data_IF_000795957827
#
_entry.id   IF_000795957827
#
_cell.length_a   1.000
_cell.length_b   1.000
_cell.length_c   1.000
_cell.angle_alpha   90.00
_cell.angle_beta   90.00
_cell.angle_gamma   90.00
#
_symmetry.space_group_name_H-M   'P 1'
#
loop_
_entity.id
_entity.type
_entity.pdbx_description
1 polymer ?
#
# COMPACT_ATOMS: atom_id res chain seq x y z
N UNK A 1 -2.46 39.47 -0.78
CA UNK A 1 -3.02 39.11 -1.32
C UNK A 1 -4.69 38.84 -0.66
N UNK A 2 -5.90 39.84 -1.14
CA UNK A 2 -6.74 39.02 -0.33
C UNK A 2 -7.52 38.01 -0.80
N UNK A 3 -7.60 37.08 -0.13
CA UNK A 3 -8.58 36.18 -1.14
C UNK A 3 -9.53 36.03 -1.59
N UNK A 4 -10.49 36.29 -2.58
CA UNK A 4 -11.77 36.42 -2.50
C UNK A 4 -12.78 35.47 -2.08
N UNK A 5 -13.80 36.14 -1.77
CA UNK A 5 -14.55 35.18 -1.12
C UNK A 5 -15.97 35.02 -1.79
N UNK A 6 -16.83 33.91 -1.13
CA UNK A 6 -17.99 33.34 -1.73
C UNK A 6 -18.64 34.40 -1.72
N UNK A 7 -18.67 35.59 -0.38
CA UNK A 7 -19.12 36.89 0.15
C UNK A 7 -19.05 37.93 -1.37
N UNK A 8 -18.13 37.88 -1.76
CA UNK A 8 -17.57 38.87 -2.77
C UNK A 8 -18.27 37.92 -4.10
N UNK A 9 -18.16 37.06 -4.72
CA UNK A 9 -19.38 36.34 -5.73
C UNK A 9 -20.65 36.78 -5.21
N UNK A 10 -21.11 36.67 -4.40
CA UNK A 10 -22.77 36.71 -4.10
C UNK A 10 -22.93 37.95 -4.52
N UNK A 11 -21.90 39.33 -3.88
CA UNK A 11 -22.55 41.05 -4.04
C UNK A 11 -22.11 40.98 -5.58
N UNK A 12 -21.29 40.42 -6.40
CA UNK A 12 -20.91 40.85 -7.69
C UNK A 12 -22.09 40.10 -8.46
N UNK A 13 -22.62 39.24 -7.96
CA UNK A 13 -23.61 38.45 -8.87
C UNK A 13 -24.66 38.70 -8.74
N UNK A 14 -24.99 39.49 -7.68
CA UNK A 14 -26.48 39.86 -7.86
C UNK A 14 -27.23 38.90 -6.81
N UNK A 15 -26.90 38.21 -5.68
CA UNK A 15 -27.49 36.90 -5.20
C UNK A 15 -27.32 37.18 -3.98
N UNK A 16 -27.82 35.57 -3.66
CA UNK A 16 -27.18 35.68 -2.07
C UNK A 16 -25.80 34.61 -1.52
N UNK A 17 -25.82 34.34 -1.09
CA UNK A 17 -24.38 33.38 -0.80
C UNK A 17 -25.01 32.02 -0.71
N UNK A 18 -25.75 31.68 -0.34
CA UNK A 18 -26.59 30.84 -0.29
C UNK A 18 -26.77 29.74 -2.12
N UNK A 19 -27.30 31.04 -2.42
CA UNK A 19 -27.48 30.78 -4.12
C UNK A 19 -26.22 30.50 -4.71
N UNK A 20 -25.40 30.98 -4.48
CA UNK A 20 -23.80 31.10 -5.09
C UNK A 20 -23.52 29.40 -4.77
N UNK A 21 -23.72 28.99 -3.40
CA UNK A 21 -23.20 28.26 -2.42
C UNK A 21 -24.09 27.14 -3.75
N UNK A 22 -25.26 27.03 -4.02
CA UNK A 22 -26.24 26.11 -4.36
C UNK A 22 -25.73 25.72 -6.15
N UNK A 23 -24.99 26.91 -6.91
CA UNK A 23 -24.71 26.98 -8.11
C UNK A 23 -23.34 26.38 -8.27
N UNK A 24 -22.47 26.40 -7.12
CA UNK A 24 -20.93 26.18 -7.43
C UNK A 24 -20.70 24.19 -6.76
N UNK A 25 -22.13 24.00 -5.99
CA UNK A 25 -22.30 22.97 -5.40
C UNK A 25 -23.62 21.90 -6.57
N UNK A 26 -24.02 22.01 -7.39
CA UNK A 26 -24.75 21.08 -7.96
C UNK A 26 -26.39 21.63 -7.94
N UNK A 27 -26.34 22.28 -6.91
CA UNK A 27 -27.67 22.50 -5.76
C UNK A 27 -28.96 23.07 -6.72
N UNK A 28 -29.94 23.32 -6.30
CA UNK A 28 -31.42 23.87 -6.76
C UNK A 28 -31.27 25.21 -7.49
N UNK A 29 -30.90 25.53 -8.31
CA UNK A 29 -30.74 27.03 -8.94
C UNK A 29 -31.14 27.07 -10.41
N UNK A 30 -31.79 28.25 -11.25
CA UNK A 30 -32.18 28.56 -11.88
C UNK A 30 -30.79 27.96 -13.46
N UNK A 31 -30.68 27.54 -14.52
CA UNK A 31 -29.24 27.34 -15.94
C UNK A 31 -28.86 28.37 -15.85
N UNK A 32 -29.65 29.80 -15.87
CA UNK A 32 -29.56 31.32 -16.09
C UNK A 32 -28.83 32.15 -14.36
N UNK A 33 -29.13 31.33 -13.72
CA UNK A 33 -28.62 32.14 -12.03
C UNK A 33 -26.92 31.29 -12.26
N UNK A 34 -27.37 29.78 -12.45
CA UNK A 34 -25.81 29.55 -12.73
C UNK A 34 -24.57 30.03 -13.40
N UNK A 35 -25.00 29.98 -14.90
CA UNK A 35 -24.23 30.46 -15.51
C UNK A 35 -23.37 31.62 -15.20
N UNK A 36 -24.65 32.50 -14.46
CA UNK A 36 -24.01 33.87 -14.13
C UNK A 36 -23.21 33.82 -12.88
N UNK A 37 -23.55 33.27 -11.94
CA UNK A 37 -22.48 32.92 -10.62
C UNK A 37 -21.21 32.48 -10.88
N UNK A 38 -21.00 31.11 -12.24
CA UNK A 38 -19.90 30.78 -12.80
C UNK A 38 -18.98 31.65 -13.60
N UNK A 39 -19.72 32.42 -13.94
CA UNK A 39 -18.76 33.70 -14.98
C UNK A 39 -18.22 34.59 -13.52
N UNK A 40 -18.96 35.08 -13.04
CA UNK A 40 -18.52 35.86 -11.81
C UNK A 40 -17.29 35.52 -10.76
N UNK A 41 -17.83 34.21 -10.34
CA UNK A 41 -16.81 33.64 -10.21
C UNK A 41 -15.51 33.32 -10.40
N UNK A 42 -15.76 32.88 -11.59
CA UNK A 42 -14.18 32.89 -12.90
C UNK A 42 -13.65 33.69 -12.95
N UNK A 43 -13.96 35.35 -12.93
CA UNK A 43 -14.00 36.69 -13.35
C UNK A 43 -12.72 37.30 -11.85
N UNK A 44 -13.51 36.94 -10.76
CA UNK A 44 -13.12 37.07 -9.60
C UNK A 44 -12.06 36.10 -9.09
N UNK A 45 -11.33 35.38 -9.70
CA UNK A 45 -10.81 34.28 -9.52
C UNK A 45 -11.07 33.60 -8.34
N UNK A 46 -12.23 33.25 -8.15
CA UNK A 46 -12.66 32.77 -6.69
C UNK A 46 -12.75 31.21 -6.59
N UNK A 47 -11.49 30.44 -5.87
CA UNK A 47 -11.41 29.02 -6.01
C UNK A 47 -12.78 28.57 -4.52
N UNK A 48 -13.98 27.42 -4.57
CA UNK A 48 -14.48 27.23 -3.23
C UNK A 48 -13.42 26.79 -2.20
N UNK A 49 -13.22 27.30 -1.30
CA UNK A 49 -13.00 27.29 0.29
C UNK A 49 -13.85 25.54 0.43
N UNK A 50 -12.45 24.57 0.11
CA UNK A 50 -13.20 23.37 0.86
C UNK A 50 -13.37 23.46 2.19
N UNK A 51 -12.47 23.93 3.38
CA UNK A 51 -12.66 24.10 4.74
C UNK A 51 -14.29 24.45 4.85
N UNK A 52 -14.46 25.35 4.18
CA UNK A 52 -15.63 26.64 3.92
C UNK A 52 -17.02 25.63 3.64
N UNK A 53 -16.61 24.37 2.97
CA UNK A 53 -17.64 23.44 2.35
C UNK A 53 -17.88 22.53 3.79
N UNK A 54 -16.46 21.92 4.26
CA UNK A 54 -16.60 20.90 5.18
C UNK A 54 -17.48 21.59 6.42
N UNK A 55 -17.40 22.33 6.85
CA UNK A 55 -17.97 23.30 7.84
C UNK A 55 -19.69 23.27 7.60
N UNK A 56 -20.45 23.09 6.21
CA UNK A 56 -21.79 22.90 5.80
C UNK A 56 -22.06 21.26 5.65
N UNK A 57 -21.40 20.82 5.02
CA UNK A 57 -21.40 19.48 4.98
C UNK A 57 -20.99 18.26 5.94
N UNK A 58 -20.39 18.59 7.22
CA UNK A 58 -19.33 17.81 7.81
C UNK A 58 -18.71 17.23 7.13
N UNK A 59 -17.57 16.70 5.86
CA UNK A 59 -16.66 16.67 5.59
C UNK A 59 -15.83 17.28 5.04
N UNK A 60 -13.99 16.90 5.68
CA UNK A 60 -13.41 17.55 5.18
C UNK A 60 -13.17 17.77 3.96
N UNK A 61 -13.53 16.89 2.97
CA UNK A 61 -13.01 16.14 1.44
C UNK A 61 -11.30 15.98 1.60
N UNK A 62 -11.32 15.40 2.48
CA UNK A 62 -9.74 14.83 2.86
C UNK A 62 -9.47 13.23 3.03
N UNK A 63 -8.99 12.49 2.92
CA UNK A 63 -8.18 11.40 3.62
C UNK A 63 -7.18 11.20 4.13
N UNK A 64 -7.13 10.30 5.13
CA UNK A 64 -5.60 9.78 5.72
C UNK A 64 -4.90 8.64 4.92
N UNK A 65 -3.48 8.10 4.87
CA UNK A 65 -3.43 7.34 4.18
C UNK A 65 -1.71 7.32 5.43
N UNK A 66 -1.88 5.83 6.11
CA UNK A 66 -0.82 5.79 7.46
C UNK A 66 -0.04 4.25 6.57
N UNK A 67 0.94 4.88 6.34
CA UNK A 67 1.71 3.61 5.73
C UNK A 67 3.41 3.16 6.99
N UNK A 68 3.88 2.12 7.22
CA UNK A 68 5.26 1.99 7.71
C UNK A 68 6.56 2.51 7.50
N UNK A 69 7.05 2.84 5.94
CA UNK A 69 8.39 3.52 5.77
C UNK A 69 7.77 3.51 4.22
N UNK A 70 7.76 4.88 4.06
CA UNK A 70 8.12 5.57 2.31
C UNK A 70 8.87 5.56 1.80
N UNK A 71 10.30 5.04 2.70
CA UNK A 71 11.37 4.77 1.71
C UNK A 71 11.24 3.25 1.04
N UNK A 72 10.24 2.13 1.54
CA UNK A 72 9.90 1.48 0.64
C UNK A 72 9.05 1.47 -0.63
N UNK A 73 9.43 1.31 -1.75
CA UNK A 73 8.85 1.67 -2.89
C UNK A 73 7.18 0.86 -3.08
N UNK A 74 7.15 0.23 -2.09
CA UNK A 74 5.90 -1.00 -2.35
C UNK A 74 4.97 0.22 -1.61
N UNK A 75 5.18 1.19 -0.88
CA UNK A 75 4.34 1.76 0.07
C UNK A 75 3.96 3.15 -0.78
N UNK A 76 5.43 3.53 -1.48
CA UNK A 76 4.81 4.23 -2.79
C UNK A 76 3.92 4.49 -3.95
N UNK A 77 4.14 2.74 -4.06
CA UNK A 77 3.09 2.64 -5.38
C UNK A 77 1.90 2.28 -4.48
N UNK A 78 1.34 1.86 -3.31
CA UNK A 78 0.16 2.06 -3.15
C UNK A 78 -0.15 3.35 -2.88
N UNK A 79 0.54 4.22 -2.55
CA UNK A 79 -0.10 5.42 -2.27
C UNK A 79 -0.24 6.60 -3.68
N UNK A 80 0.68 6.05 -4.66
CA UNK A 80 0.18 6.38 -6.43
C UNK A 80 -1.13 5.87 -6.00
N UNK A 81 -1.29 4.72 -6.16
CA UNK A 81 -3.10 3.95 -6.72
C UNK A 81 -4.23 4.66 -5.75
N UNK A 82 -4.15 5.14 -4.82
CA UNK A 82 -4.67 5.89 -3.42
C UNK A 82 -4.96 7.61 -3.66
N UNK A 83 -3.94 7.89 -4.12
CA UNK A 83 -3.88 9.44 -4.90
C UNK A 83 -4.51 9.56 -6.04
N UNK A 84 -4.19 8.79 -6.94
CA UNK A 84 -4.98 8.95 -7.93
C UNK A 84 -6.53 8.69 -8.25
N UNK A 85 -6.82 7.85 -7.37
CA UNK A 85 -8.60 7.53 -7.14
C UNK A 85 -8.77 8.55 -6.28
N UNK A 86 -8.63 9.13 -5.36
CA UNK A 86 -9.08 10.04 -4.22
C UNK A 86 -9.56 11.50 -5.61
N UNK A 87 -8.03 11.20 -6.17
CA UNK A 87 -8.29 12.74 -7.37
C UNK A 87 -9.16 12.64 -8.17
N UNK A 88 -9.89 11.33 -8.67
CA UNK A 88 -11.00 10.86 -9.64
C UNK A 88 -12.00 11.11 -8.51
N UNK A 89 -12.29 11.25 -7.34
CA UNK A 89 -13.34 11.91 -6.79
C UNK A 89 -13.21 13.11 -5.80
N UNK A 90 -12.68 13.88 -6.62
CA UNK A 90 -12.41 14.64 -5.71
C UNK A 90 -12.20 15.28 -3.80
N UNK A 91 -10.83 14.36 -3.62
CA UNK A 91 -10.55 14.35 -2.44
C UNK A 91 -9.06 14.30 -2.93
N UNK A 92 -8.45 15.04 -1.20
CA UNK A 92 -7.42 15.26 -1.05
C UNK A 92 -6.91 13.78 0.04
N UNK A 93 -4.95 13.75 -0.14
CA UNK A 93 -4.43 12.68 0.74
C UNK A 93 -3.77 13.65 1.35
N UNK A 94 -3.73 13.19 2.81
CA UNK A 94 -2.52 13.19 3.58
C UNK A 94 -2.08 11.84 3.90
N UNK A 95 -0.39 12.02 3.85
CA UNK A 95 0.45 10.69 3.89
C UNK A 95 1.26 10.95 5.51
N UNK A 96 1.00 9.96 6.13
CA UNK A 96 1.47 9.94 7.16
C UNK A 96 2.71 8.61 7.05
N UNK A 97 3.85 9.00 7.43
CA UNK A 97 4.90 7.76 7.25
C UNK A 97 4.87 7.66 9.02
N UNK A 98 4.77 6.10 9.20
CA UNK A 98 5.24 5.65 11.10
C UNK A 98 6.69 5.33 11.39
N UNK A 99 7.44 4.92 10.64
CA UNK A 99 9.02 4.36 10.80
C UNK A 99 8.54 2.83 11.14
N UNK A 100 7.77 2.18 10.52
CA UNK A 100 7.35 0.86 11.43
C UNK A 100 7.27 1.13 12.85
N UNK A 101 6.91 2.19 13.64
CA UNK A 101 6.34 2.12 14.73
C UNK A 101 4.72 2.09 15.58
N UNK A 102 4.16 1.09 15.92
CA UNK A 102 2.93 0.97 16.24
C UNK A 102 2.40 2.21 17.00
N UNK A 103 3.19 2.72 17.88
CA UNK A 103 2.80 3.85 18.69
C UNK A 103 2.65 4.79 17.88
N UNK A 104 3.39 5.47 17.39
CA UNK A 104 3.37 6.47 15.85
C UNK A 104 2.47 6.44 14.92
N UNK A 105 1.63 4.67 14.55
CA UNK A 105 0.55 4.97 14.03
C UNK A 105 -0.74 4.84 14.13
N UNK A 106 -0.77 4.26 15.87
CA UNK A 106 -2.34 4.73 17.29
C UNK A 106 -1.89 6.43 16.41
N UNK A 107 -1.34 7.09 16.94
CA UNK A 107 -1.41 8.22 16.80
C UNK A 107 -1.82 9.06 15.69
N UNK A 108 -1.17 8.78 14.51
CA UNK A 108 -1.32 8.67 13.83
C UNK A 108 -2.76 8.30 12.99
N UNK A 109 -3.34 7.52 13.64
CA UNK A 109 -4.72 7.00 13.20
C UNK A 109 -5.38 7.42 13.92
N UNK A 110 -5.22 8.08 15.22
CA UNK A 110 -6.25 8.81 16.00
C UNK A 110 -6.16 10.38 15.59
N UNK A 111 -5.36 10.65 15.33
CA UNK A 111 -5.45 12.43 14.67
C UNK A 111 -5.51 12.71 13.17
N UNK A 112 -5.71 11.51 12.40
CA UNK A 112 -6.14 11.90 10.52
C UNK A 112 -7.62 11.28 10.78
N UNK A 113 -8.35 10.46 11.93
CA UNK A 113 -9.26 10.08 11.78
C UNK A 113 -10.56 11.12 12.08
N UNK A 114 -9.45 12.13 13.10
CA UNK A 114 -10.31 13.43 13.40
C UNK A 114 -10.44 14.44 12.56
N UNK A 115 -9.32 14.75 11.43
CA UNK A 115 -9.26 15.85 10.78
C UNK A 115 -9.28 15.34 9.51
N UNK A 116 -9.65 14.15 8.67
CA UNK A 116 -10.63 13.52 7.58
C UNK A 116 -11.35 12.37 7.77
N UNK A 117 -12.53 12.77 6.32
CA UNK A 117 -13.44 11.70 6.40
C UNK A 117 -13.12 10.58 6.24
N UNK A 118 -12.13 9.74 6.72
CA UNK A 118 -11.31 8.08 6.52
C UNK A 118 -10.13 8.29 6.55
N UNK A 119 -9.56 7.53 6.76
CA UNK A 119 -8.57 6.43 7.11
C UNK A 119 -8.15 5.07 6.44
N UNK A 120 -7.05 5.28 5.84
CA UNK A 120 -6.27 4.03 5.20
C UNK A 120 -5.28 3.75 5.76
N UNK A 121 -5.16 2.64 6.43
CA UNK A 121 -4.11 1.98 7.37
C UNK A 121 -2.76 1.01 6.58
N UNK A 122 -2.15 1.14 5.96
CA UNK A 122 -1.15 0.23 4.83
C UNK A 122 -0.18 -0.90 5.79
N UNK A 123 -0.57 -1.91 5.62
CA UNK A 123 0.33 -3.45 6.85
C UNK A 123 0.98 -2.55 8.30
N UNK A 124 -0.17 -2.31 8.74
CA UNK A 124 -0.57 -1.93 10.17
C UNK A 124 0.95 -2.88 11.33
N UNK A 125 1.66 -2.19 11.98
CA UNK A 125 2.26 -3.27 12.71
C UNK A 125 1.70 -3.56 14.49
N UNK A 126 0.61 -2.62 14.69
CA UNK A 126 -0.02 -2.22 16.24
C UNK A 126 -0.74 -4.05 16.16
N UNK A 127 -0.94 -4.11 17.44
CA UNK A 127 -2.06 -5.35 17.96
C UNK A 127 -3.34 -5.59 17.21
N UNK A 128 -3.78 -6.33 17.23
CA UNK A 128 -5.24 -6.86 16.78
C UNK A 128 -6.11 -6.27 17.93
N UNK A 129 -5.66 -6.13 19.02
CA UNK A 129 -6.25 -5.51 20.27
C UNK A 129 -6.44 -4.00 19.96
N UNK A 130 -5.16 -3.81 19.61
CA UNK A 130 -5.44 -2.12 19.71
C UNK A 130 -5.45 -1.57 18.42
N UNK A 131 -5.44 -1.79 17.10
CA UNK A 131 -6.29 -1.85 16.17
C UNK A 131 -7.73 -1.51 16.19
N UNK A 132 -8.55 -2.69 17.09
CA UNK A 132 -9.93 -2.86 17.17
C UNK A 132 -10.28 -1.41 17.73
N UNK A 133 -9.91 -1.52 18.81
CA UNK A 133 -9.76 -0.16 20.48
C UNK A 133 -9.43 1.10 19.77
N UNK A 134 -8.83 1.02 18.36
CA UNK A 134 -8.72 2.34 18.06
C UNK A 134 -9.41 3.17 16.89
N UNK A 135 -9.05 2.28 15.87
CA UNK A 135 -10.08 2.41 14.57
C UNK A 135 -11.84 1.74 14.67
N UNK A 136 -12.09 3.10 13.87
CA UNK A 136 -13.67 2.72 13.83
C UNK A 136 -13.72 2.17 12.12
N UNK A 137 -14.60 0.86 12.30
CA UNK A 137 -14.75 0.59 10.97
C UNK A 137 -15.75 0.97 9.72
N UNK A 138 -16.43 1.82 10.38
CA UNK A 138 -17.13 3.19 9.22
C UNK A 138 -15.95 4.29 8.80
N UNK A 139 -15.47 4.18 9.30
CA UNK A 139 -14.12 5.46 9.09
C UNK A 139 -12.47 4.80 8.57
N UNK A 140 -12.33 3.57 8.46
CA UNK A 140 -11.18 2.88 8.63
C UNK A 140 -10.79 1.86 7.32
N UNK A 141 -10.28 1.87 6.77
CA UNK A 141 -10.16 0.09 6.07
C UNK A 141 -8.64 0.12 5.78
N UNK A 142 -8.51 -1.30 6.28
CA UNK A 142 -6.78 -1.83 6.15
C UNK A 142 -6.60 -2.08 5.25
N UNK A 143 -5.06 -1.94 4.62
CA UNK A 143 -4.60 -2.64 3.31
C UNK A 143 -3.28 -3.46 3.56
N UNK A 144 -3.30 -4.89 3.08
CA UNK A 144 -2.04 -5.16 3.53
C UNK A 144 -2.21 -6.31 4.98
N UNK A 145 -3.45 -6.31 5.25
CA UNK A 145 -3.60 -6.84 6.56
C UNK A 145 -4.78 -7.47 6.56
N UNK A 146 -5.59 -7.82 7.61
CA UNK A 146 -6.62 -8.46 8.17
C UNK A 146 -6.85 -8.81 9.58
N UNK A 147 -8.07 -7.92 9.82
CA UNK A 147 -8.11 -8.40 11.02
C UNK A 147 -9.27 -8.29 11.70
N UNK A 148 -10.14 -9.29 11.71
CA UNK A 148 -11.57 -9.69 11.84
C UNK A 148 -12.38 -8.76 12.62
N UNK A 149 -13.05 -8.12 11.95
CA UNK A 149 -14.02 -7.20 12.32
C UNK A 149 -13.88 -5.40 11.55
N UNK A 150 -12.71 -5.11 11.19
CA UNK A 150 -12.07 -3.92 10.58
C UNK A 150 -12.35 -4.69 8.65
N UNK A 151 -13.15 -3.51 8.39
CA UNK A 151 -13.04 -3.55 6.47
C UNK A 151 -11.34 -3.90 5.68
N UNK A 152 -11.18 -4.75 4.86
CA UNK A 152 -9.89 -5.06 4.06
C UNK A 152 -9.51 -4.89 3.28
N UNK A 153 -8.41 -4.74 2.23
CA UNK A 153 -7.87 -5.16 0.97
C UNK A 153 -6.64 -6.16 1.25
N UNK A 154 -6.62 -6.92 0.85
CA UNK A 154 -5.33 -7.87 1.36
C UNK A 154 -5.23 -9.12 -0.35
N UNK A 155 -3.66 -9.03 -0.67
CA UNK A 155 -3.26 -9.56 -1.57
C UNK A 155 -3.40 -11.42 -0.90
N UNK A 156 -3.40 -12.13 -2.35
CA UNK A 156 -3.31 -13.70 -1.97
C UNK A 156 -2.11 -14.02 -1.71
N UNK A 157 -1.26 -13.72 -0.55
CA UNK A 157 -0.25 -14.03 -0.30
C UNK A 157 0.30 -15.82 -0.28
N UNK A 158 -0.19 -16.70 0.17
CA UNK A 158 -0.70 -17.89 -0.07
C UNK A 158 -0.41 -18.33 -1.67
N UNK A 159 -1.38 -17.71 -2.40
CA UNK A 159 -1.10 -18.11 -3.89
C UNK A 159 0.08 -18.02 -4.82
N UNK A 160 0.63 -16.62 -4.51
CA UNK A 160 1.83 -15.88 -4.50
C UNK A 160 2.95 -17.05 -4.35
N UNK A 161 2.90 -16.99 -2.88
CA UNK A 161 4.08 -18.14 -2.40
C UNK A 161 3.98 -19.24 -3.04
N UNK A 162 2.51 -20.16 -3.38
CA UNK A 162 2.62 -21.48 -3.96
C UNK A 162 2.81 -21.24 -5.67
N UNK A 163 2.96 -20.14 -6.13
CA UNK A 163 3.60 -20.00 -7.65
C UNK A 163 5.37 -19.98 -7.51
N UNK A 164 6.35 -19.27 -6.67
CA UNK A 164 7.17 -19.33 -6.49
C UNK A 164 7.77 -20.56 -5.84
N UNK A 165 7.29 -21.31 -5.01
CA UNK A 165 7.99 -22.42 -4.87
C UNK A 165 7.51 -23.89 -5.84
N UNK A 166 6.61 -23.83 -6.25
CA UNK A 166 6.57 -24.40 -7.81
C UNK A 166 7.31 -23.84 -8.95
N UNK A 167 7.86 -22.64 -8.83
CA UNK A 167 9.24 -22.25 -10.14
C UNK A 167 9.84 -22.80 -9.13
N UNK A 168 10.73 -23.11 -8.43
CA UNK A 168 11.79 -23.03 -7.68
C UNK A 168 11.77 -24.70 -7.73
N UNK A 169 10.84 -25.49 -7.44
CA UNK A 169 10.87 -26.87 -7.41
C UNK A 169 10.79 -27.59 -8.95
N UNK A 170 10.54 -26.31 -10.23
CA UNK A 170 10.37 -27.13 -11.19
C UNK A 170 11.68 -26.53 -12.05
N UNK A 171 12.74 -25.62 -11.27
CA UNK A 171 14.34 -25.83 -11.38
C UNK A 171 14.67 -26.54 -10.59
N UNK A 172 14.01 -27.80 -10.19
CA UNK A 172 15.17 -28.31 -9.29
C UNK A 172 15.21 -28.38 -8.00
N UNK A 173 15.32 -26.79 -7.06
CA UNK A 173 15.72 -26.21 -5.83
C UNK A 173 14.68 -27.29 -4.67
N UNK A 174 15.39 -27.69 -3.97
CA UNK A 174 14.75 -28.80 -2.63
C UNK A 174 15.54 -27.72 -1.98
N UNK A 175 15.99 -27.80 -1.43
CA UNK A 175 16.54 -26.39 -0.04
C UNK A 175 16.62 -25.21 -0.17
N UNK A 176 15.58 -24.52 0.65
CA UNK A 176 15.35 -22.82 0.44
C UNK A 176 15.74 -22.57 1.16
N UNK A 177 16.25 -21.38 1.44
CA UNK A 177 16.48 -20.33 2.59
C UNK A 177 15.16 -19.47 2.47
N UNK A 178 14.37 -19.24 3.55
CA UNK A 178 13.74 -18.21 3.77
C UNK A 178 13.99 -17.09 4.49
N UNK A 179 14.64 -16.18 3.86
CA UNK A 179 14.67 -14.76 4.81
C UNK A 179 13.60 -14.15 5.24
N UNK A 180 13.01 -14.19 6.48
CA UNK A 180 11.73 -13.79 7.15
C UNK A 180 11.76 -12.37 7.32
N UNK A 181 10.78 -11.93 7.31
CA UNK A 181 10.80 -10.63 7.92
C UNK A 181 10.42 -10.29 9.72
N UNK A 182 10.04 -8.78 9.70
CA UNK A 182 9.31 -8.90 11.59
C UNK A 182 8.48 -9.29 11.77
N UNK A 183 8.94 -10.28 12.90
CA UNK A 183 7.91 -11.12 13.85
C UNK A 183 6.56 -10.83 13.92
N UNK A 184 6.12 -9.22 14.32
CA UNK A 184 4.92 -8.82 13.96
C UNK A 184 4.22 -8.70 12.70
N UNK A 185 5.11 -8.68 11.78
CA UNK A 185 4.53 -8.31 10.49
C UNK A 185 3.19 -9.64 9.82
N UNK A 186 1.97 -9.03 10.21
CA UNK A 186 1.17 -10.33 9.41
C UNK A 186 1.24 -10.73 8.02
N UNK A 187 1.95 -9.77 7.27
CA UNK A 187 2.24 -10.41 6.17
C UNK A 187 3.98 -11.73 5.78
N UNK A 188 4.69 -11.72 7.22
CA UNK A 188 6.04 -12.37 7.48
C UNK A 188 5.21 -13.30 7.88
N UNK A 189 4.01 -13.44 8.93
CA UNK A 189 3.30 -14.57 9.45
C UNK A 189 2.64 -15.51 8.11
N UNK A 190 1.98 -14.72 7.44
CA UNK A 190 1.03 -15.38 6.21
C UNK A 190 2.18 -15.96 5.08
N UNK A 191 2.93 -15.37 5.06
CA UNK A 191 4.00 -16.41 3.86
C UNK A 191 5.12 -17.44 4.43
N UNK A 192 5.20 -17.13 6.03
CA UNK A 192 5.81 -18.39 6.40
C UNK A 192 4.83 -19.89 6.74
N UNK A 193 3.38 -19.24 7.19
CA UNK A 193 2.21 -19.78 6.74
C UNK A 193 2.28 -21.07 5.77
N UNK A 194 2.15 -19.83 4.71
CA UNK A 194 1.94 -20.47 3.35
C UNK A 194 3.27 -21.00 2.37
N UNK A 195 4.38 -20.90 2.96
CA UNK A 195 5.87 -22.10 2.73
C UNK A 195 6.10 -23.13 3.61
N UNK A 196 5.41 -22.90 5.09
CA UNK A 196 4.93 -24.55 5.30
C UNK A 196 4.23 -25.20 5.19
N UNK A 197 3.12 -24.76 4.36
CA UNK A 197 1.85 -25.49 4.20
C UNK A 197 2.43 -26.37 2.49
N UNK A 198 3.20 -26.14 1.72
CA UNK A 198 3.81 -25.80 0.39
C UNK A 198 4.34 -27.79 0.85
N UNK A 199 4.64 -27.75 1.22
CA UNK A 199 5.20 -29.33 1.37
C UNK A 199 6.51 -29.79 0.65
N UNK A 200 7.27 -30.69 0.87
CA UNK A 200 8.45 -31.32 -0.34
C UNK A 200 9.51 -30.45 -0.55
N UNK A 201 9.65 -29.51 0.43
CA UNK A 201 10.68 -28.86 0.64
C UNK A 201 11.14 -28.54 1.46
N UNK A 202 12.85 -28.78 1.62
CA UNK A 202 13.49 -28.47 2.85
C UNK A 202 13.37 -27.03 3.09
N UNK A 203 12.84 -26.44 3.94
CA UNK A 203 13.10 -24.86 4.21
C UNK A 203 13.78 -24.29 5.24
N UNK A 204 14.94 -23.57 5.12
CA UNK A 204 15.83 -23.40 6.36
C UNK A 204 15.60 -22.06 6.27
N UNK A 205 14.74 -21.85 7.77
CA UNK A 205 14.50 -20.14 8.09
C UNK A 205 15.55 -19.27 8.59
N UNK A 206 15.93 -18.68 7.66
CA UNK A 206 17.16 -17.55 8.39
C UNK A 206 16.32 -16.10 9.33
N UNK A 207 16.01 -16.67 10.28
CA UNK A 207 15.41 -14.93 11.18
C UNK A 207 14.82 -14.10 10.53
N UNK A 208 14.08 -13.25 11.94
CA UNK A 208 13.67 -12.05 11.31
C UNK A 208 14.48 -10.87 11.20
N UNK A 209 15.12 -10.18 9.76
CA UNK A 209 15.63 -9.50 9.86
C UNK A 209 15.08 -8.55 9.28
N UNK A 210 15.50 -6.87 9.45
CA UNK A 210 14.91 -6.05 8.93
C UNK A 210 14.22 -6.01 7.34
N UNK A 211 13.29 -5.37 7.34
CA UNK A 211 12.71 -5.62 5.79
C UNK A 211 13.47 -4.51 4.65
N UNK A 212 13.90 -4.32 4.87
CA UNK A 212 15.21 -3.32 4.25
C UNK A 212 16.86 -3.90 3.10
N UNK A 213 17.29 -3.12 2.37
CA UNK A 213 18.06 -3.00 2.02
C UNK A 213 19.23 -3.79 2.77
N UNK A 214 19.52 -2.97 4.08
CA UNK A 214 20.77 -3.33 5.19
C UNK A 214 20.76 -5.01 5.45
N UNK A 215 18.97 -4.63 6.01
CA UNK A 215 18.62 -6.53 6.46
C UNK A 215 19.03 -7.29 5.08
N UNK A 216 18.92 -7.59 4.36
CA UNK A 216 19.40 -8.22 2.76
C UNK A 216 20.93 -8.35 3.01
N UNK A 217 21.83 -7.38 2.90
CA UNK A 217 22.91 -7.61 3.38
C UNK A 217 23.16 -8.86 4.29
N UNK A 218 22.90 -8.63 5.58
CA UNK A 218 23.54 -9.44 6.70
C UNK A 218 22.78 -11.00 6.07
N UNK A 219 20.96 -10.92 5.52
CA UNK A 219 21.22 -12.27 4.90
C UNK A 219 21.56 -12.52 4.16
N UNK A 220 22.42 -12.13 3.29
CA UNK A 220 23.31 -12.62 2.30
C UNK A 220 24.32 -13.75 3.15
N UNK A 221 24.91 -13.06 4.06
CA UNK A 221 26.48 -13.38 4.68
C UNK A 221 25.36 -14.81 5.22
N UNK A 222 24.09 -15.32 5.84
CA UNK A 222 23.69 -16.03 6.36
C UNK A 222 23.14 -17.30 5.56
N UNK A 223 22.84 -16.77 4.34
CA UNK A 223 22.77 -17.74 2.72
C UNK A 223 24.04 -18.20 2.71
N UNK A 224 24.61 -17.54 2.64
CA UNK A 224 26.25 -18.44 2.49
C UNK A 224 26.51 -19.48 3.19
N UNK A 225 26.22 -19.61 4.61
CA UNK A 225 26.37 -20.33 5.52
C UNK A 225 25.40 -21.54 5.20
N UNK A 226 24.35 -21.53 4.66
CA UNK A 226 23.87 -22.63 4.84
C UNK A 226 23.28 -23.39 3.34
N UNK A 227 22.95 -24.68 3.63
CA UNK A 227 23.51 -25.55 2.50
C UNK A 227 22.45 -25.30 1.39
N UNK A 228 21.58 -23.83 1.12
CA UNK A 228 20.16 -23.78 0.91
C UNK A 228 20.90 -23.69 -0.90
N UNK A 229 20.48 -23.84 -1.89
CA UNK A 229 20.50 -23.66 -3.36
C UNK A 229 19.40 -22.55 -4.41
N UNK A 230 18.50 -21.60 -3.22
CA UNK A 230 17.41 -20.72 -3.74
C UNK A 230 17.39 -20.21 -2.55
N UNK A 231 16.88 -18.39 -2.58
CA UNK A 231 16.70 -18.13 -1.44
C UNK A 231 15.16 -17.06 -1.82
N UNK A 232 14.40 -17.69 -0.55
CA UNK A 232 13.16 -16.70 -0.62
C UNK A 232 12.78 -15.60 -0.50
N UNK A 233 13.19 -14.83 -0.44
CA UNK A 233 13.07 -13.30 0.40
C UNK A 233 11.90 -12.69 0.75
N UNK A 234 11.75 -11.76 2.03
CA UNK A 234 11.01 -11.54 2.60
C UNK A 234 9.92 -10.28 1.55
N UNK A 235 10.64 -9.72 1.13
CA UNK A 235 10.27 -8.32 -0.19
C UNK A 235 11.58 -8.01 -1.11
N UNK A 236 11.69 -7.32 -2.23
CA UNK A 236 12.32 -6.99 -3.05
C UNK A 236 13.54 -6.28 -2.59
N UNK A 237 13.58 -5.43 -1.40
CA UNK A 237 14.43 -5.05 -0.79
C UNK A 237 15.28 -5.74 -0.04
N UNK A 238 14.94 -6.84 0.55
CA UNK A 238 15.74 -7.56 0.99
C UNK A 238 16.45 -8.90 0.10
N UNK A 239 15.46 -9.11 -0.76
CA UNK A 239 16.10 -10.15 -2.04
C UNK A 239 17.32 -9.03 -2.48
N UNK A 240 17.19 -7.73 -2.41
CA UNK A 240 17.90 -6.74 -3.69
C UNK A 240 19.57 -7.13 -2.48
N UNK A 241 19.49 -6.79 -1.51
CA UNK A 241 20.33 -7.00 -0.27
C UNK A 241 20.92 -8.23 -0.48
N UNK A 242 20.15 -9.24 -0.42
CA UNK A 242 20.75 -10.50 -0.49
C UNK A 242 21.95 -11.02 -1.91
N UNK A 243 20.95 -9.96 -3.30
CA UNK A 243 21.96 -10.32 -4.39
C UNK A 243 23.49 -9.19 -4.45
N UNK A 244 23.51 -8.36 -3.84
CA UNK A 244 24.37 -7.28 -3.80
C UNK A 244 25.23 -8.32 -3.00
N UNK A 245 25.25 -8.70 -1.90
CA UNK A 245 25.90 -9.42 -0.75
C UNK A 245 26.74 -10.54 -1.52
N UNK A 246 25.73 -11.42 -2.41
CA UNK A 246 26.40 -12.98 -3.22
C UNK A 246 27.31 -12.25 -4.49
N UNK A 247 26.80 -11.09 -4.52
CA UNK A 247 27.65 -10.36 -6.09
C UNK A 247 28.82 -10.33 -5.15
N UNK A 248 28.96 -9.68 -4.12
CA UNK A 248 30.41 -9.15 -3.23
C UNK A 248 31.34 -10.11 -3.12
N UNK A 249 30.74 -11.47 -2.71
CA UNK A 249 31.41 -12.65 -2.36
C UNK A 249 31.78 -13.76 -3.51
N UNK A 250 31.41 -12.87 -4.80
CA UNK A 250 31.57 -13.47 -6.16
C UNK A 250 30.69 -14.92 -6.52
N UNK A 251 29.73 -15.14 -6.15
CA UNK A 251 28.10 -16.13 -6.12
C UNK A 251 27.27 -15.38 -7.27
N UNK A 252 27.58 -16.00 -8.00
CA UNK A 252 27.00 -16.17 -9.18
C UNK A 252 25.91 -15.82 -9.30
N UNK A 253 24.41 -15.47 -9.65
CA UNK A 253 23.08 -15.53 -9.63
C UNK A 253 22.70 -15.43 -11.42
N UNK A 254 21.85 -16.51 -11.34
CA UNK A 254 21.27 -17.52 -10.97
C UNK A 254 22.20 -19.02 -10.89
N UNK A 255 23.28 -19.14 -10.94
CA UNK A 255 24.22 -20.44 -11.91
C UNK A 255 24.51 -21.02 -9.94
N UNK A 256 24.43 -20.09 -9.09
CA UNK A 256 25.40 -20.93 -7.93
C UNK A 256 23.89 -20.84 -6.86
N UNK A 257 22.69 -19.51 -7.01
CA UNK A 257 22.37 -19.52 -6.37
C UNK A 257 21.13 -18.62 -6.70
N UNK A 258 19.64 -19.31 -6.73
CA UNK A 258 18.61 -18.41 -6.86
C UNK A 258 18.23 -17.69 -5.93
N UNK A 259 17.79 -16.50 -6.21
CA UNK A 259 16.89 -15.20 -5.81
C UNK A 259 15.84 -15.33 -6.24
N UNK A 260 14.95 -15.01 -4.90
CA UNK A 260 13.22 -14.55 -5.76
C UNK A 260 12.97 -13.83 -4.63
N UNK A 261 12.32 -12.56 -4.75
CA UNK A 261 11.76 -11.51 -3.94
C UNK A 261 10.13 -11.65 -3.92
N UNK A 262 9.59 -10.81 -3.06
CA UNK A 262 8.30 -10.34 -3.27
C UNK A 262 7.81 -8.83 -3.29
N UNK A 263 6.61 -8.60 -3.92
CA UNK A 263 6.12 -7.59 -3.99
C UNK A 263 6.02 -6.72 -5.57
N UNK A 264 7.46 -7.52 -5.97
CA UNK A 264 7.93 -6.93 -7.74
C UNK A 264 7.76 -5.25 -7.59
N UNK A 265 8.65 -4.69 -6.95
CA UNK A 265 8.87 -3.41 -7.06
C UNK A 265 9.69 -2.83 -8.09
N UNK A 266 9.70 -1.51 -8.84
CA UNK A 266 10.25 -1.10 -10.02
C UNK A 266 11.81 -1.55 -10.23
N UNK A 267 12.43 -1.19 -8.61
CA UNK A 267 13.70 -1.98 -8.50
C UNK A 267 14.07 -3.48 -9.03
N UNK A 268 12.80 -3.96 -8.94
CA UNK A 268 13.22 -5.50 -8.96
C UNK A 268 13.50 -5.94 -10.76
N UNK A 269 13.07 -5.03 -11.54
CA UNK A 269 13.38 -5.28 -13.11
C UNK A 269 14.96 -4.78 -13.14
N UNK A 270 15.44 -3.71 -12.54
CA UNK A 270 16.27 -2.64 -12.30
C UNK A 270 17.67 -3.25 -12.09
N UNK A 271 17.52 -4.57 -11.32
CA UNK A 271 18.50 -4.87 -10.29
C UNK A 271 19.60 -5.57 -11.37
N UNK A 272 20.41 -6.14 -10.77
CA UNK A 272 21.22 -7.12 -12.45
C UNK A 272 22.06 -8.69 -11.07
N UNK A 273 21.71 -10.17 -11.54
CA UNK A 273 19.97 -10.08 -12.69
C UNK A 273 19.16 -9.31 -12.07
N UNK A 274 18.48 -8.95 -12.93
CA UNK A 274 16.53 -8.68 -13.10
C UNK A 274 15.70 -9.67 -11.83
N UNK A 275 15.50 -9.76 -10.57
CA UNK A 275 14.94 -9.71 -9.93
C UNK A 275 13.24 -10.72 -10.17
N UNK A 276 13.43 -11.80 -10.30
CA UNK A 276 12.30 -12.87 -10.35
C UNK A 276 11.60 -12.32 -9.11
N UNK A 277 10.43 -12.30 -9.14
CA UNK A 277 9.33 -11.79 -7.36
C UNK A 277 7.99 -12.25 -7.80
N UNK A 278 7.13 -11.80 -6.55
CA UNK A 278 5.96 -12.28 -6.45
C UNK A 278 5.47 -11.00 -6.74
N UNK A 279 4.24 -10.67 -7.90
CA UNK A 279 4.03 -8.73 -8.03
C UNK A 279 2.56 -9.24 -7.33
N UNK A 280 2.43 -8.00 -6.33
CA UNK A 280 1.67 -7.79 -5.88
C UNK A 280 1.07 -6.49 -6.33
N UNK A 281 -0.41 -6.57 -6.34
CA UNK A 281 -1.01 -5.36 -7.17
C UNK A 281 -1.46 -4.10 -6.44
N UNK A 282 -0.50 -3.59 -5.77
CA UNK A 282 -0.34 -2.12 -5.05
C UNK A 282 -1.18 -0.73 -5.10
N UNK A 283 -1.02 -0.66 -6.36
CA UNK A 283 -1.69 0.53 -6.75
C UNK A 283 -3.63 0.16 -7.14
N UNK A 284 -3.35 -1.37 -7.41
CA UNK A 284 -4.80 -1.78 -7.25
C UNK A 284 -5.49 -1.89 -5.94
N UNK A 285 -4.54 -1.91 -4.78
CA UNK A 285 -4.99 -2.31 -3.67
C UNK A 285 -5.03 -1.10 -3.18
N UNK A 286 -4.39 -0.07 -3.33
CA UNK A 286 -4.76 1.70 -2.60
C UNK A 286 -6.12 2.12 -3.76
N UNK A 287 -6.61 2.25 -4.85
CA UNK A 287 -7.28 2.48 -5.52
C UNK A 287 -8.85 1.65 -4.66
N UNK A 288 -8.80 0.15 -4.48
CA UNK A 288 -9.91 -0.44 -4.05
C UNK A 288 -10.18 -0.30 -2.29
N UNK A 289 -9.48 0.06 -1.64
CA UNK A 289 -9.47 0.09 -0.22
C UNK A 289 -10.11 1.80 -0.30
N UNK A 290 -9.66 2.64 -1.55
CA UNK A 290 -10.32 3.79 -1.34
C UNK A 290 -11.91 3.77 -1.33
N UNK A 291 -12.26 2.93 -2.19
CA UNK A 291 -13.46 2.61 -2.89
C UNK A 291 -14.56 1.95 -2.08
N UNK A 292 -13.59 0.78 -0.82
CA UNK A 292 -14.08 0.10 0.18
C UNK A 292 -14.95 1.43 1.16
N UNK A 293 -13.56 2.47 1.60
CA UNK A 293 -13.94 3.38 2.59
C UNK A 293 -14.86 4.47 2.48
N UNK A 294 -14.97 4.54 1.06
CA UNK A 294 -15.98 5.66 0.67
C UNK A 294 -17.53 5.16 0.30
N UNK A 295 -17.15 3.59 0.82
CA UNK A 295 -18.62 2.90 0.30
C UNK A 295 -19.30 2.81 -1.18
N UNK A 296 -17.99 2.72 -1.93
CA UNK A 296 -18.44 3.45 -3.64
C UNK A 296 -18.37 1.71 -4.06
N UNK A 297 -18.13 0.33 -3.36
CA UNK A 297 -18.39 -0.93 -4.46
C UNK A 297 -19.41 -1.60 -4.23
N UNK A 298 -20.33 -1.62 -5.17
CA UNK A 298 -21.69 -2.07 -5.51
C UNK A 298 -22.13 -3.08 -4.63
N UNK A 299 -22.92 -3.07 -3.72
CA UNK A 299 -23.76 -3.86 -3.56
C UNK A 299 -23.53 -5.22 -2.32
N UNK A 300 -21.91 -4.96 -2.62
CA UNK A 300 -21.68 -6.48 -1.71
C UNK A 300 -21.19 -5.83 -0.13
N UNK A 301 -22.51 -6.76 0.72
CA UNK A 301 -21.87 -6.80 2.18
C UNK A 301 -20.21 -7.08 2.88
N UNK A 302 -20.01 -7.53 1.70
CA UNK A 302 -17.88 -7.94 1.62
C UNK A 302 -17.68 -6.97 2.25
N UNK A 303 -16.94 -6.67 3.33
CA UNK A 303 -15.98 -5.73 3.88
C UNK A 303 -14.37 -5.87 3.93
N UNK A 304 -14.28 -7.10 2.84
CA UNK A 304 -12.99 -7.74 2.45
C UNK A 304 -13.02 -8.15 0.77
N UNK A 305 -11.71 -7.19 0.65
CA UNK A 305 -11.46 -7.54 -0.93
C UNK A 305 -9.60 -8.22 -1.01
N UNK A 306 -9.99 -9.72 -1.85
CA UNK A 306 -8.40 -10.67 -2.35
C UNK A 306 -8.06 -9.98 -3.39
N UNK A 307 -7.02 -9.44 -3.35
CA UNK A 307 -6.35 -9.59 -5.03
C UNK A 307 -5.48 -10.41 -4.99
N UNK A 308 -5.44 -10.93 -6.17
CA UNK A 308 -4.50 -12.04 -7.14
C UNK A 308 -3.25 -11.57 -6.85
N UNK A 309 -2.26 -12.35 -6.61
CA UNK A 309 -0.92 -12.11 -7.14
C UNK A 309 -0.08 -12.84 -8.07
N UNK A 310 0.99 -13.11 -8.70
CA UNK A 310 1.78 -13.33 -9.67
C UNK A 310 3.09 -13.17 -9.94
N UNK A 311 4.06 -14.39 -9.97
CA UNK A 311 4.81 -14.32 -9.84
C UNK A 311 5.37 -14.00 -11.68
N UNK A 312 6.50 -13.17 -11.10
CA UNK A 312 7.12 -12.39 -12.42
C UNK A 312 8.37 -12.86 -12.48
N UNK A 313 8.88 -13.59 -13.79
CA UNK A 313 10.14 -14.63 -13.65
C UNK A 313 11.21 -14.24 -14.23
N UNK A 314 12.45 -13.64 -14.20
CA UNK A 314 13.54 -12.66 -14.30
C UNK A 314 14.88 -13.67 -14.27
N UNK A 315 15.77 -12.79 -14.25
CA UNK A 315 16.94 -13.60 -14.42
C UNK A 315 17.93 -14.09 -13.02
N UNK A 316 17.04 -13.91 -11.98
CA UNK A 316 18.14 -14.17 -10.86
C UNK A 316 17.34 -15.46 -10.29
N UNK A 317 16.72 -16.53 -10.95
CA UNK A 317 16.27 -17.56 -11.26
C UNK A 317 16.80 -18.56 -12.17
N UNK A 318 17.44 -19.80 -12.08
CA UNK A 318 17.92 -20.95 -12.39
C UNK A 318 17.59 -21.97 -12.27
N UNK A 319 18.02 -23.14 -12.95
CA UNK A 319 18.40 -24.37 -12.94
C UNK A 319 18.85 -24.98 -11.73
N UNK A 320 18.93 -25.62 -10.42
CA UNK A 320 19.70 -25.98 -9.30
C UNK A 320 20.60 -26.73 -9.79
N UNK A 321 22.09 -25.88 -9.39
CA UNK A 321 23.29 -27.25 -9.89
C UNK A 321 23.57 -28.06 -8.24
N UNK A 322 23.70 -29.25 -8.92
CA UNK A 322 24.17 -29.91 -7.40
C UNK A 322 25.39 -29.60 -6.43
#
# INVERSE_FOLDING_TARGET
MVRTTVQDVARAAGVSVSTVSRALTGGIVSPATREAVLEVATRLGYQPNRAARGLITGRTGNLGLIVPDLRNPFFADVAKGVTARARAVDHGVFITDTDEDPVAELEALATLGRNTDGVLLCSPRASDADLLAAADPESTVLLHRRVPGLPSVVADIAGGIRQAVRHLRALGHRRIAYVSGPEDSWAAQQRLAALSAAGDLELLPLGGLAPTFDGGLLAGDLVLDSPATAVLAYNDLVALGVLHRLAARGVVVPERMSVVGFDDVSLAAMSHPPLTSVAVPKDRAGAVGLDLLLGRTGATTEREAVLPTGLVVRASSGVARP
#
